data_IF_791675130192
#
_entry.id   IF_791675130192
#
_cell.length_a   1.000
_cell.length_b   1.000
_cell.length_c   1.000
_cell.angle_alpha   90.00
_cell.angle_beta   90.00
_cell.angle_gamma   90.00
#
_symmetry.space_group_name_H-M   'P 1'
#
loop_
_entity.id
_entity.type
_entity.pdbx_description
1 polymer ?
#
# COMPACT_ATOMS: atom_id res chain seq x y z
N UNK A 1 48.23 28.80 42.82
CA UNK A 1 47.42 27.93 41.88
C UNK A 1 46.89 26.95 43.24
N UNK A 2 45.72 27.00 43.55
CA UNK A 2 44.89 26.66 44.51
C UNK A 2 43.55 25.61 43.88
N UNK A 3 43.21 24.38 44.58
CA UNK A 3 42.08 23.58 44.36
C UNK A 3 41.05 23.62 45.02
N UNK A 4 40.28 23.45 44.10
CA UNK A 4 38.40 24.21 44.45
C UNK A 4 38.45 23.08 45.84
N UNK A 5 38.52 21.99 45.77
CA UNK A 5 38.03 21.68 47.08
C UNK A 5 39.43 20.38 47.78
N UNK A 6 39.47 20.06 48.75
CA UNK A 6 40.51 19.43 49.69
C UNK A 6 40.28 18.58 49.30
N UNK A 7 41.85 17.83 48.89
CA UNK A 7 41.98 16.79 48.82
C UNK A 7 41.68 15.72 49.06
N UNK A 8 41.35 14.12 48.77
CA UNK A 8 40.33 12.77 49.39
C UNK A 8 41.43 12.69 50.49
N UNK A 9 42.89 12.92 50.79
CA UNK A 9 43.38 12.35 51.78
C UNK A 9 43.14 12.75 53.30
N UNK A 10 43.11 14.40 53.31
CA UNK A 10 42.67 15.31 54.18
C UNK A 10 41.44 15.01 54.00
N UNK A 11 40.18 15.06 53.60
CA UNK A 11 39.19 14.66 53.69
C UNK A 11 38.62 13.89 54.50
N UNK A 12 39.38 12.32 53.90
CA UNK A 12 39.50 11.02 54.52
C UNK A 12 39.92 11.30 56.13
N UNK A 13 40.99 11.96 56.17
CA UNK A 13 41.69 12.06 58.06
C UNK A 13 40.94 13.08 58.54
N UNK A 14 39.85 13.84 58.04
CA UNK A 14 39.04 15.10 58.58
C UNK A 14 39.82 16.22 58.47
N UNK A 15 41.12 16.42 58.40
CA UNK A 15 42.51 17.28 58.51
C UNK A 15 42.06 18.60 57.51
N UNK A 16 42.65 19.42 58.53
CA UNK A 16 43.07 20.90 57.92
C UNK A 16 43.55 20.32 56.37
N UNK A 17 43.50 20.99 55.09
CA UNK A 17 44.03 20.98 53.78
C UNK A 17 44.11 22.36 53.37
N UNK A 18 45.00 22.88 52.59
CA UNK A 18 45.91 24.36 52.20
C UNK A 18 45.10 24.38 50.32
N UNK A 19 44.84 22.86 50.17
CA UNK A 19 44.40 23.54 48.60
C UNK A 19 45.57 23.85 47.86
N UNK A 20 47.11 23.89 48.14
CA UNK A 20 48.02 23.88 47.56
C UNK A 20 48.32 22.59 46.05
N UNK A 21 48.21 23.29 45.22
CA UNK A 21 49.02 22.36 43.83
C UNK A 21 50.37 22.56 43.24
N UNK A 22 50.81 21.27 43.08
CA UNK A 22 50.53 19.54 42.68
C UNK A 22 50.34 19.37 44.12
N UNK A 23 50.55 19.78 45.25
CA UNK A 23 50.57 19.06 46.49
C UNK A 23 50.10 19.53 47.67
N UNK A 24 48.94 19.51 48.41
CA UNK A 24 48.86 20.28 49.80
C UNK A 24 49.93 19.94 50.67
N UNK A 25 50.40 21.32 51.51
CA UNK A 25 51.40 21.64 52.51
C UNK A 25 51.19 20.92 53.15
N UNK A 26 50.04 20.08 54.14
CA UNK A 26 50.47 19.11 55.10
C UNK A 26 50.42 17.26 54.82
N UNK A 27 49.83 17.13 52.96
CA UNK A 27 50.32 15.60 52.61
C UNK A 27 51.65 15.62 52.18
N UNK A 28 52.43 16.91 51.90
CA UNK A 28 53.76 17.42 51.45
C UNK A 28 55.08 16.97 52.42
N UNK A 29 54.38 17.64 53.81
CA UNK A 29 55.35 17.46 55.13
C UNK A 29 54.90 15.64 55.57
N UNK A 30 53.64 15.28 55.49
CA UNK A 30 53.54 13.73 55.95
C UNK A 30 53.54 12.90 54.99
N UNK A 31 54.23 13.31 53.36
CA UNK A 31 54.84 11.92 52.65
C UNK A 31 54.12 10.95 52.29
N UNK A 32 52.93 11.58 52.15
CA UNK A 32 51.67 10.97 51.16
C UNK A 32 51.00 11.10 50.05
N UNK A 33 50.46 10.51 49.55
CA UNK A 33 49.52 10.61 47.84
C UNK A 33 48.77 11.71 47.97
N UNK A 34 48.51 12.84 47.36
CA UNK A 34 47.74 13.83 47.37
C UNK A 34 47.31 13.76 45.94
N UNK A 35 45.19 13.62 45.96
CA UNK A 35 44.63 13.52 45.16
C UNK A 35 43.35 14.50 44.99
N UNK A 36 43.36 15.24 44.04
CA UNK A 36 42.03 15.90 44.27
C UNK A 36 40.87 15.17 43.60
N UNK A 37 39.45 15.19 44.06
CA UNK A 37 38.20 14.87 43.09
C UNK A 37 38.23 15.17 42.05
N UNK A 38 37.86 14.74 40.87
CA UNK A 38 37.21 15.55 39.57
C UNK A 38 35.56 14.99 39.16
N UNK A 39 35.25 16.00 39.36
CA UNK A 39 33.56 15.90 38.42
C UNK A 39 32.65 15.46 39.90
N UNK A 40 31.45 16.51 39.17
CA UNK A 40 30.19 17.10 40.02
C UNK A 40 29.46 15.44 40.15
N UNK A 41 28.88 15.41 40.95
CA UNK A 41 27.33 15.17 40.83
C UNK A 41 26.28 15.93 41.66
N UNK A 42 24.87 15.96 41.31
CA UNK A 42 23.36 16.05 42.10
C UNK A 42 22.44 15.59 41.45
N UNK A 43 22.17 14.59 42.95
CA UNK A 43 20.96 15.45 44.15
C UNK A 43 20.05 16.25 43.54
N UNK A 44 19.23 15.76 43.81
CA UNK A 44 17.59 15.47 43.85
C UNK A 44 16.79 17.13 44.37
N UNK A 45 15.55 16.84 43.54
CA UNK A 45 14.63 17.15 44.37
C UNK A 45 13.83 18.62 44.43
N UNK A 46 13.00 19.34 43.67
CA UNK A 46 11.53 19.63 44.02
C UNK A 46 10.82 20.61 42.60
N UNK A 47 10.54 19.61 41.62
CA UNK A 47 9.83 20.35 41.14
C UNK A 47 8.86 19.09 40.28
N UNK A 48 8.19 18.37 41.30
CA UNK A 48 7.47 17.21 41.36
C UNK A 48 5.46 17.13 41.21
N UNK A 49 5.83 17.99 39.76
CA UNK A 49 4.59 17.94 39.51
C UNK A 49 4.11 18.39 37.84
N UNK A 50 6.22 18.67 37.42
CA UNK A 50 6.06 18.51 35.52
C UNK A 50 6.91 17.38 35.47
N UNK A 51 6.70 16.49 36.15
CA UNK A 51 7.40 15.13 35.76
C UNK A 51 6.06 14.20 35.80
N UNK A 52 5.06 14.42 35.90
CA UNK A 52 4.27 13.12 35.03
C UNK A 52 3.66 14.18 33.85
N UNK A 53 3.96 14.87 33.35
CA UNK A 53 3.86 15.07 32.09
C UNK A 53 4.87 15.54 31.11
N UNK A 54 5.83 15.46 31.69
CA UNK A 54 6.97 15.28 31.01
C UNK A 54 8.02 13.60 30.51
N UNK A 55 7.13 13.17 30.82
CA UNK A 55 7.95 11.49 31.17
C UNK A 55 7.03 11.00 29.81
N UNK A 56 5.88 11.56 29.09
CA UNK A 56 5.55 10.93 27.91
C UNK A 56 6.43 11.53 25.93
N UNK A 57 8.00 12.01 26.67
CA UNK A 57 9.10 12.45 26.01
C UNK A 57 9.61 10.89 26.08
N UNK A 58 8.99 10.15 25.06
CA UNK A 58 10.00 9.14 25.01
C UNK A 58 10.82 9.96 23.93
N UNK A 59 11.85 10.02 23.91
CA UNK A 59 13.14 10.88 23.20
C UNK A 59 13.49 9.15 22.21
N UNK A 60 12.50 9.34 20.83
CA UNK A 60 12.61 8.84 20.16
C UNK A 60 13.76 9.31 19.74
N UNK A 61 15.53 8.66 19.77
CA UNK A 61 16.19 8.93 19.39
C UNK A 61 15.86 8.64 17.64
N UNK A 62 15.87 9.27 16.95
CA UNK A 62 15.43 8.96 15.42
C UNK A 62 16.27 7.71 14.70
N UNK A 63 16.48 6.74 14.57
CA UNK A 63 17.31 5.92 13.93
C UNK A 63 18.19 6.61 13.02
N UNK A 64 19.31 6.19 13.38
CA UNK A 64 20.49 7.26 12.53
C UNK A 64 19.64 7.23 11.07
N UNK A 65 19.94 7.72 10.14
CA UNK A 65 20.14 7.71 8.51
C UNK A 65 21.53 6.79 7.85
N UNK A 66 22.31 7.04 8.10
CA UNK A 66 23.20 6.27 8.19
C UNK A 66 23.21 4.83 8.52
N UNK A 67 22.50 4.23 9.29
CA UNK A 67 21.87 2.72 9.34
C UNK A 67 21.44 2.14 8.23
N UNK A 68 20.71 3.77 7.78
CA UNK A 68 19.24 3.19 6.26
C UNK A 68 20.47 2.55 5.39
N UNK A 69 21.45 3.22 4.74
CA UNK A 69 22.16 3.00 3.84
C UNK A 69 23.45 2.31 4.03
N UNK A 70 23.61 1.45 5.15
CA UNK A 70 25.25 1.09 5.35
C UNK A 70 24.86 -0.53 5.38
N UNK A 71 25.55 -0.48 3.77
CA UNK A 71 25.83 -2.35 3.23
C UNK A 71 26.31 -2.93 4.58
N UNK A 72 27.35 -2.71 5.02
CA UNK A 72 28.18 -3.12 6.06
C UNK A 72 27.20 -4.14 7.47
N UNK A 73 25.50 -3.46 7.35
CA UNK A 73 25.19 -4.08 8.69
C UNK A 73 24.62 -5.83 8.04
N UNK A 74 24.39 -5.98 6.48
CA UNK A 74 23.89 -6.91 6.03
C UNK A 74 25.21 -8.06 5.76
N UNK A 75 26.33 -8.08 5.62
CA UNK A 75 27.64 -8.42 5.21
C UNK A 75 27.59 -10.07 6.68
N UNK A 76 26.82 -9.99 7.90
CA UNK A 76 27.29 -10.23 8.81
C UNK A 76 26.62 -11.82 9.38
N UNK A 77 25.36 -11.94 8.25
CA UNK A 77 23.66 -12.80 8.62
C UNK A 77 24.15 -13.94 7.49
N UNK A 78 25.20 -14.54 6.81
CA UNK A 78 25.29 -15.65 6.14
C UNK A 78 25.27 -16.73 6.92
N UNK A 79 23.80 -16.95 7.20
CA UNK A 79 23.28 -18.65 7.66
C UNK A 79 22.39 -19.41 6.12
N UNK A 80 23.96 -20.09 5.51
CA UNK A 80 23.64 -21.00 4.63
C UNK A 80 22.70 -22.39 5.55
N UNK A 81 21.12 -22.67 5.34
CA UNK A 81 20.52 -23.47 5.81
C UNK A 81 21.10 -25.10 4.86
N UNK A 82 21.60 -25.62 6.04
CA UNK A 82 21.37 -27.46 5.64
C UNK A 82 19.96 -27.78 4.61
N UNK A 83 20.65 -28.26 3.40
CA UNK A 83 19.53 -28.70 2.82
C UNK A 83 19.26 -30.35 3.03
N UNK A 84 17.42 -30.43 3.87
CA UNK A 84 17.69 -31.66 4.27
C UNK A 84 17.96 -32.83 2.96
N UNK A 85 18.58 -33.84 3.83
CA UNK A 85 18.83 -34.90 2.65
C UNK A 85 17.90 -36.22 3.00
N UNK A 86 16.67 -35.47 2.42
CA UNK A 86 15.85 -37.46 2.63
C UNK A 86 15.36 -37.10 1.44
N UNK A 87 16.07 -38.10 0.93
CA UNK A 87 15.33 -38.49 -0.73
C UNK A 87 13.97 -39.31 -0.83
N UNK A 88 13.31 -38.25 -1.21
CA UNK A 88 12.03 -38.61 -1.70
C UNK A 88 11.79 -40.29 -2.20
N UNK A 89 11.31 -41.15 -1.73
CA UNK A 89 11.34 -42.71 -2.58
C UNK A 89 10.65 -42.67 -4.27
N UNK A 90 11.27 -43.28 -5.14
CA UNK A 90 10.59 -42.89 -6.21
C UNK A 90 9.03 -43.45 -6.41
N UNK A 91 8.67 -44.52 -5.56
CA UNK A 91 7.61 -44.62 -5.62
C UNK A 91 6.46 -43.40 -5.15
N UNK A 92 6.80 -42.81 -4.55
CA UNK A 92 5.94 -41.48 -3.78
C UNK A 92 6.02 -40.18 -4.93
N UNK A 93 7.62 -40.55 -5.12
CA UNK A 93 7.57 -39.26 -6.71
C UNK A 93 6.46 -39.53 -7.39
N UNK A 94 6.23 -40.92 -8.16
CA UNK A 94 5.53 -41.53 -9.37
C UNK A 94 3.79 -40.14 -8.84
N UNK A 95 3.73 -40.70 -7.59
CA UNK A 95 1.82 -40.53 -7.12
C UNK A 95 1.90 -38.87 -6.70
N UNK A 96 2.94 -38.29 -6.04
CA UNK A 96 3.14 -36.80 -6.23
C UNK A 96 3.03 -36.22 -7.78
N UNK A 97 3.84 -36.56 -8.69
CA UNK A 97 3.75 -35.98 -9.88
C UNK A 97 4.95 -34.91 -10.03
N UNK A 98 5.57 -34.39 -11.29
CA UNK A 98 7.15 -33.59 -11.18
C UNK A 98 6.99 -32.62 -9.81
N UNK A 99 8.24 -32.39 -9.30
CA UNK A 99 8.38 -30.99 -8.52
C UNK A 99 7.33 -30.48 -9.16
N UNK A 100 7.78 -29.86 -10.11
CA UNK A 100 6.82 -28.29 -11.08
C UNK A 100 5.44 -28.44 -10.78
N UNK A 101 4.75 -29.84 -11.36
CA UNK A 101 3.52 -29.76 -11.16
C UNK A 101 3.09 -29.93 -9.72
N UNK A 102 3.33 -30.14 -9.07
CA UNK A 102 3.51 -29.72 -7.46
C UNK A 102 3.24 -29.19 -7.19
N UNK A 103 4.13 -28.04 -6.67
CA UNK A 103 4.34 -26.37 -7.14
C UNK A 103 3.33 -25.54 -7.80
N UNK A 104 3.13 -25.63 -9.09
CA UNK A 104 1.95 -25.46 -9.62
C UNK A 104 0.46 -25.70 -8.78
N UNK A 105 -0.06 -27.18 -8.71
CA UNK A 105 -1.17 -27.51 -7.99
C UNK A 105 -1.06 -26.69 -6.80
N UNK A 106 -0.11 -26.60 -5.98
CA UNK A 106 -0.01 -26.27 -4.76
C UNK A 106 -0.62 -24.77 -4.85
N UNK A 107 0.29 -23.97 -5.33
CA UNK A 107 0.29 -22.41 -6.00
C UNK A 107 -1.26 -22.06 -6.38
N UNK A 108 -1.68 -23.26 -7.71
CA UNK A 108 -3.30 -22.64 -7.75
C UNK A 108 -3.97 -22.95 -6.80
N UNK A 109 -3.81 -23.67 -5.89
CA UNK A 109 -4.77 -24.05 -4.73
C UNK A 109 -5.23 -23.19 -3.59
N UNK A 110 -4.00 -22.83 -3.39
CA UNK A 110 -3.69 -21.43 -2.45
C UNK A 110 -3.92 -19.84 -2.89
N UNK A 111 -4.10 -19.75 -3.94
CA UNK A 111 -4.61 -18.75 -4.88
C UNK A 111 -5.98 -18.61 -5.06
N UNK A 112 -6.45 -19.91 -5.22
CA UNK A 112 -7.79 -20.21 -5.43
C UNK A 112 -8.61 -20.21 -4.04
N UNK A 113 -8.08 -20.43 -2.52
CA UNK A 113 -8.61 -20.58 -1.45
C UNK A 113 -8.72 -19.05 -1.53
N UNK A 114 -7.62 -17.82 -1.73
CA UNK A 114 -7.25 -16.56 -1.33
C UNK A 114 -8.33 -16.11 -1.43
N UNK A 115 -8.36 -16.08 -3.28
CA UNK A 115 -9.50 -15.51 -3.63
C UNK A 115 -11.18 -15.49 -3.44
N UNK A 116 -10.96 -17.17 -3.25
CA UNK A 116 -13.19 -17.16 -2.56
C UNK A 116 -12.99 -16.83 -1.04
N UNK A 117 -11.84 -16.73 0.09
CA UNK A 117 -11.46 -15.83 0.83
C UNK A 117 -12.36 -14.50 0.91
N UNK A 118 -11.47 -13.62 0.03
CA UNK A 118 -11.60 -12.03 -0.33
C UNK A 118 -13.00 -11.88 -0.74
N UNK A 119 -13.52 -13.09 -1.80
CA UNK A 119 -14.95 -12.79 -2.37
C UNK A 119 -16.16 -13.10 -1.22
N UNK A 120 -15.81 -13.73 -0.08
CA UNK A 120 -16.23 -13.99 1.51
C UNK A 120 -16.24 -12.56 1.64
N UNK A 121 -15.12 -11.78 2.29
CA UNK A 121 -15.24 -10.66 2.68
C UNK A 121 -16.13 -9.47 2.40
N UNK A 122 -16.10 -9.31 0.84
CA UNK A 122 -16.31 -8.05 0.30
C UNK A 122 -18.33 -9.00 0.94
N UNK A 123 -18.57 -9.39 0.82
CA UNK A 123 -20.22 -10.00 1.43
C UNK A 123 -20.47 -9.76 2.62
N UNK A 124 -19.81 -9.38 3.55
CA UNK A 124 -19.75 -9.16 4.98
C UNK A 124 -20.31 -7.54 4.92
N UNK A 125 -21.73 -7.75 6.10
CA UNK A 125 -22.07 -6.81 6.60
C UNK A 125 -22.07 -6.34 7.68
N UNK A 126 -21.79 -4.53 8.09
CA UNK A 126 -21.44 -4.47 9.59
C UNK A 126 -22.78 -5.07 10.30
N UNK A 127 -22.80 -4.96 11.66
CA UNK A 127 -23.55 -4.95 12.38
C UNK A 127 -22.60 -4.11 13.81
N UNK A 128 -24.04 -3.28 14.65
CA UNK A 128 -23.63 -1.99 15.05
C UNK A 128 -22.47 -1.85 15.94
N UNK A 129 -22.12 -3.39 16.92
CA UNK A 129 -21.07 -3.56 17.15
C UNK A 129 -19.63 -4.65 16.92
N UNK A 130 -19.40 -4.34 15.48
CA UNK A 130 -18.73 -5.43 14.90
C UNK A 130 -17.47 -4.37 14.35
N UNK A 131 -16.01 -4.53 14.95
CA UNK A 131 -15.19 -3.79 14.18
C UNK A 131 -14.78 -4.44 12.78
N UNK A 132 -14.71 -3.47 11.33
CA UNK A 132 -14.43 -4.08 10.11
C UNK A 132 -12.85 -4.72 9.99
N UNK A 133 -12.11 -4.35 11.12
CA UNK A 133 -11.03 -5.66 11.20
C UNK A 133 -11.27 -6.77 11.89
N UNK A 134 -12.21 -7.51 10.64
CA UNK A 134 -12.60 -8.56 12.05
C UNK A 134 -11.37 -9.60 11.64
N UNK A 135 -11.48 -11.45 12.23
CA UNK A 135 -10.79 -12.30 12.14
C UNK A 135 -10.36 -12.00 10.78
N UNK A 136 -11.10 -12.62 10.02
CA UNK A 136 -11.45 -12.82 8.67
C UNK A 136 -10.83 -12.15 7.37
N UNK A 137 -10.53 -10.92 7.79
CA UNK A 137 -10.33 -9.68 6.92
C UNK A 137 -8.85 -9.49 7.04
N UNK A 138 -8.39 -9.78 8.46
CA UNK A 138 -6.37 -10.22 9.33
C UNK A 138 -6.48 -11.41 8.27
N UNK A 139 -7.28 -12.40 8.74
CA UNK A 139 -6.50 -13.72 7.91
C UNK A 139 -6.13 -13.38 6.49
N UNK A 140 -7.22 -13.33 5.91
CA UNK A 140 -6.67 -12.55 4.60
C UNK A 140 -5.69 -11.82 3.80
N UNK A 141 -5.64 -10.87 4.49
CA UNK A 141 -4.19 -10.05 4.55
C UNK A 141 -2.92 -10.81 4.99
N UNK A 142 -2.88 -11.60 6.12
CA UNK A 142 -1.64 -12.11 6.37
C UNK A 142 -1.50 -13.52 5.19
N UNK A 143 -2.48 -13.95 5.03
CA UNK A 143 -2.78 -14.69 4.01
C UNK A 143 -1.74 -14.54 2.62
N UNK A 144 -2.65 -13.13 2.07
CA UNK A 144 -1.94 -12.69 0.85
C UNK A 144 -0.78 -12.12 0.60
N UNK A 145 -0.17 -11.52 2.22
CA UNK A 145 1.39 -11.30 2.26
C UNK A 145 2.33 -12.64 2.10
N UNK A 146 1.97 -13.52 2.82
CA UNK A 146 2.64 -14.80 2.79
C UNK A 146 2.46 -15.02 1.31
N UNK A 147 1.60 -15.07 0.62
CA UNK A 147 1.75 -15.48 -0.72
C UNK A 147 2.59 -14.62 -1.74
N UNK A 148 2.72 -13.58 -1.23
CA UNK A 148 3.72 -12.82 -1.88
C UNK A 148 4.94 -13.15 -1.91
N UNK A 149 5.26 -13.22 -0.23
CA UNK A 149 7.05 -13.16 0.11
C UNK A 149 7.22 -14.52 -0.42
N UNK A 150 5.76 -15.63 -0.60
CA UNK A 150 6.47 -16.94 -1.80
C UNK A 150 6.48 -16.65 -2.80
N UNK A 151 6.75 -15.39 -3.71
CA UNK A 151 6.62 -15.31 -4.92
C UNK A 151 6.05 -15.12 -5.88
N UNK A 152 4.56 -15.67 -5.53
CA UNK A 152 3.54 -15.43 -6.18
C UNK A 152 2.99 -14.50 -6.64
N UNK A 153 3.01 -14.47 -8.16
CA UNK A 153 2.83 -13.80 -9.19
C UNK A 153 1.26 -14.26 -10.27
N UNK A 154 -0.12 -13.76 -9.96
CA UNK A 154 -0.71 -14.70 -10.92
C UNK A 154 -2.01 -13.89 -10.74
N UNK A 155 -2.52 -13.53 -11.70
CA UNK A 155 -3.98 -12.85 -11.97
C UNK A 155 -5.06 -13.18 -11.04
N UNK A 156 -4.76 -14.19 -10.39
CA UNK A 156 -5.83 -14.57 -8.81
C UNK A 156 -5.43 -13.90 -7.63
N UNK A 157 -3.99 -13.65 -7.77
CA UNK A 157 -3.16 -13.26 -6.13
C UNK A 157 -4.00 -11.81 -6.80
N UNK A 158 -3.90 -11.17 -7.76
CA UNK A 158 -4.34 -9.36 -8.19
C UNK A 158 -6.22 -9.59 -7.32
N UNK A 159 -6.84 -10.49 -8.23
CA UNK A 159 -7.76 -10.10 -7.61
C UNK A 159 -8.66 -10.00 -6.51
N UNK A 160 -7.99 -10.89 -5.60
CA UNK A 160 -8.05 -11.05 -4.01
C UNK A 160 -7.34 -10.18 -3.60
N UNK A 161 -6.17 -9.20 -4.05
CA UNK A 161 -6.06 -8.49 -3.57
C UNK A 161 -7.05 -6.96 -3.56
N UNK A 162 -7.86 -7.05 -4.97
CA UNK A 162 -8.89 -6.28 -5.46
C UNK A 162 -9.40 -6.64 -4.26
N UNK A 163 -10.39 -7.20 -3.78
CA UNK A 163 -11.37 -7.73 -3.08
C UNK A 163 -11.17 -7.28 -1.84
N UNK A 164 -10.08 -7.56 -1.34
CA UNK A 164 -9.12 -6.86 -0.22
C UNK A 164 -9.72 -5.47 0.07
N UNK A 165 -8.99 -4.76 -1.28
CA UNK A 165 -8.92 -3.42 -1.21
C UNK A 165 -10.17 -2.51 -1.62
N UNK A 166 -10.87 -3.13 -1.67
CA UNK A 166 -12.55 -3.16 -1.79
C UNK A 166 -13.24 -2.77 -0.86
N UNK A 167 -12.67 -4.34 -0.08
CA UNK A 167 -13.22 -4.41 1.57
C UNK A 167 -12.85 -3.39 2.38
N UNK A 168 -11.27 -2.89 2.21
CA UNK A 168 -10.26 -2.00 2.93
C UNK A 168 -11.50 -0.29 2.45
N UNK A 169 -11.53 0.26 1.49
CA UNK A 169 -11.93 1.30 0.90
C UNK A 169 -13.17 1.23 1.72
N UNK A 170 -14.41 0.25 1.07
CA UNK A 170 -15.49 0.51 1.69
C UNK A 170 -16.11 0.61 3.19
N UNK A 171 -15.10 0.08 4.26
CA UNK A 171 -14.83 0.38 5.49
C UNK A 171 -14.31 1.11 6.21
N UNK A 172 -13.39 1.86 5.10
CA UNK A 172 -12.70 3.62 5.46
C UNK A 172 -11.46 3.21 6.33
N UNK A 173 -10.65 1.64 5.92
CA UNK A 173 -9.94 1.36 6.96
C UNK A 173 -7.82 2.07 6.03
N UNK A 174 -7.79 3.37 6.20
CA UNK A 174 -6.50 4.01 5.78
C UNK A 174 -5.58 3.78 7.04
N UNK A 175 -4.46 3.66 6.45
CA UNK A 175 -3.81 3.55 5.23
C UNK A 175 -4.04 2.33 4.20
N UNK A 176 -4.58 1.44 5.00
CA UNK A 176 -4.57 -0.10 4.56
C UNK A 176 -5.08 -0.08 2.82
N UNK A 177 -5.91 -0.04 2.86
CA UNK A 177 -6.51 0.51 1.55
C UNK A 177 -6.09 0.96 0.46
N UNK A 178 -5.56 2.19 0.68
CA UNK A 178 -4.31 2.93 -0.37
C UNK A 178 -3.07 2.21 -0.91
N UNK A 179 -2.69 1.53 0.27
CA UNK A 179 -1.32 0.22 0.06
C UNK A 179 -1.70 -0.76 -0.58
N UNK A 180 -2.97 -1.04 -0.22
CA UNK A 180 -3.44 -2.42 -1.40
C UNK A 180 -3.87 -2.10 -2.45
N UNK A 181 -4.21 -1.22 -2.75
CA UNK A 181 -4.20 -0.91 -4.25
C UNK A 181 -2.94 -0.31 -5.23
N UNK A 182 -2.33 0.10 -4.35
CA UNK A 182 -1.09 0.38 -4.84
C UNK A 182 0.12 -1.33 -5.10
N UNK A 183 -0.19 -1.58 -4.05
CA UNK A 183 0.55 -3.22 -4.49
C UNK A 183 -0.35 -4.39 -5.64
N UNK A 184 -1.67 -3.59 -5.47
CA UNK A 184 -2.54 -4.40 -6.40
C UNK A 184 -1.89 -3.69 -8.29
N UNK A 185 -2.03 -2.29 -8.40
CA UNK A 185 -1.15 -1.79 -9.49
C UNK A 185 -0.21 -2.79 -9.51
N UNK A 186 1.04 -2.53 -8.91
CA UNK A 186 2.26 -2.86 -9.21
C UNK A 186 2.37 -4.72 -9.54
N UNK A 187 1.60 -5.56 -9.03
CA UNK A 187 1.34 -6.69 -9.46
C UNK A 187 1.09 -6.25 -11.12
N UNK A 188 -0.31 -6.22 -10.99
CA UNK A 188 -1.16 -6.23 -12.25
C UNK A 188 0.27 -5.73 -13.44
N UNK A 189 0.87 -4.75 -13.32
CA UNK A 189 2.10 -4.37 -14.58
C UNK A 189 3.28 -5.56 -14.63
N UNK A 190 3.21 -6.33 -13.18
CA UNK A 190 4.70 -7.18 -13.33
C UNK A 190 4.17 -8.30 -14.52
N UNK A 191 3.10 -8.60 -14.47
CA UNK A 191 2.18 -9.61 -15.05
C UNK A 191 1.66 -8.96 -16.43
N UNK A 192 1.72 -7.57 -16.86
CA UNK A 192 1.58 -7.19 -18.03
C UNK A 192 0.20 -6.72 -18.76
N UNK A 193 -1.03 -6.44 -17.25
CA UNK A 193 -2.41 -5.94 -17.85
C UNK A 193 -2.64 -4.69 -17.87
N UNK A 194 -1.44 -3.90 -17.73
CA UNK A 194 -1.48 -2.50 -18.63
C UNK A 194 -1.38 -2.06 -19.89
N UNK A 195 -0.87 -3.42 -20.55
CA UNK A 195 -0.79 -3.58 -22.20
C UNK A 195 -1.94 -4.55 -22.52
N UNK A 196 -2.75 -4.77 -22.10
CA UNK A 196 -3.74 -5.63 -22.77
C UNK A 196 -5.11 -4.87 -23.14
N UNK A 197 -4.78 -3.36 -22.66
CA UNK A 197 -5.80 -2.45 -23.04
C UNK A 197 -5.57 -1.62 -24.39
N UNK A 198 -3.92 -1.63 -24.58
CA UNK A 198 -3.36 -0.47 -25.66
C UNK A 198 -3.52 -1.54 -27.34
N UNK A 199 -3.80 -2.86 -27.04
CA UNK A 199 -3.65 -3.42 -28.11
C UNK A 199 -4.52 -4.73 -28.43
N UNK A 200 -5.36 -4.59 -29.57
CA UNK A 200 -6.39 -6.44 -29.99
C UNK A 200 -5.31 -7.29 -30.22
N UNK A 201 -5.42 -8.18 -28.86
CA UNK A 201 -4.90 -9.28 -28.84
C UNK A 201 -3.17 -9.68 -29.54
N UNK A 202 -2.73 -8.63 -28.71
CA UNK A 202 -0.85 -9.02 -29.36
C UNK A 202 -0.30 -9.73 -28.23
N UNK A 203 -1.21 -10.41 -27.19
CA UNK A 203 -0.14 -11.98 -27.19
C UNK A 203 -0.63 -13.03 -27.33
N UNK A 204 -1.57 -12.91 -27.79
CA UNK A 204 -2.18 -14.30 -28.72
C UNK A 204 -2.70 -15.33 -27.68
N UNK A 205 -3.35 -14.57 -26.57
CA UNK A 205 -4.73 -15.06 -25.41
C UNK A 205 -5.23 -15.43 -26.06
N UNK A 206 -6.35 -16.48 -25.87
CA UNK A 206 -7.89 -16.68 -25.82
C UNK A 206 -8.31 -14.87 -25.28
N UNK A 207 -9.45 -15.00 -26.19
CA UNK A 207 -10.50 -13.93 -25.82
C UNK A 207 -10.69 -13.83 -24.25
N UNK A 208 -11.16 -14.65 -23.52
CA UNK A 208 -11.86 -15.02 -22.56
C UNK A 208 -10.57 -14.45 -21.35
N UNK A 209 -9.48 -15.49 -21.41
CA UNK A 209 -8.52 -14.67 -20.91
C UNK A 209 -8.06 -13.09 -20.88
N UNK A 210 -8.22 -12.83 -21.65
CA UNK A 210 -7.65 -10.97 -22.41
C UNK A 210 -8.87 -10.18 -21.43
N UNK A 211 -10.03 -10.87 -21.34
CA UNK A 211 -11.00 -9.73 -20.98
C UNK A 211 -10.95 -9.57 -19.86
N UNK A 212 -10.56 -11.16 -19.35
CA UNK A 212 -10.23 -10.98 -17.79
C UNK A 212 -9.54 -10.05 -16.88
N UNK A 213 -8.09 -10.26 -17.48
CA UNK A 213 -6.97 -9.07 -17.54
C UNK A 213 -7.20 -7.90 -17.60
N UNK A 214 -8.13 -7.32 -18.67
CA UNK A 214 -9.00 -6.18 -19.32
C UNK A 214 -9.74 -5.64 -17.87
N UNK A 215 -10.15 -6.33 -17.49
CA UNK A 215 -11.31 -6.29 -16.38
C UNK A 215 -10.84 -5.60 -14.97
N UNK A 216 -9.71 -6.56 -14.66
CA UNK A 216 -9.13 -6.15 -13.19
C UNK A 216 -8.16 -5.53 -13.67
N UNK A 217 -7.41 -5.04 -14.75
CA UNK A 217 -6.38 -3.59 -15.04
C UNK A 217 -7.68 -2.16 -14.45
N UNK A 218 -9.02 -2.49 -15.31
CA UNK A 218 -9.59 -1.40 -14.72
C UNK A 218 -10.43 -1.04 -13.64
N UNK A 219 -10.53 -2.52 -13.25
CA UNK A 219 -11.03 -2.22 -11.52
C UNK A 219 -9.88 -1.73 -10.60
N UNK A 220 -8.22 -1.64 -10.94
CA UNK A 220 -7.34 -1.13 -9.98
C UNK A 220 -7.48 0.28 -10.87
N UNK A 221 -7.37 0.72 -11.88
CA UNK A 221 -7.60 2.10 -12.20
C UNK A 221 -8.47 2.51 -11.70
N UNK A 222 -9.73 2.45 -11.33
CA UNK A 222 -11.09 2.88 -10.92
C UNK A 222 -10.56 2.97 -9.14
N UNK A 223 -10.64 1.81 -8.46
CA UNK A 223 -9.53 2.13 -7.09
C UNK A 223 -8.70 2.98 -6.85
N UNK A 224 -7.92 3.47 -7.99
CA UNK A 224 -6.91 4.39 -7.57
C UNK A 224 -7.18 5.59 -7.36
N UNK A 225 -7.94 5.93 -8.60
CA UNK A 225 -8.72 7.28 -8.36
C UNK A 225 -10.00 7.71 -7.62
N UNK A 226 -10.66 6.44 -7.19
CA UNK A 226 -11.27 6.68 -5.91
C UNK A 226 -10.98 6.56 -4.83
N UNK A 227 -9.59 6.59 -4.37
CA UNK A 227 -8.77 6.56 -3.01
C UNK A 227 -8.16 7.50 -3.10
N UNK A 228 -8.27 8.45 -4.03
CA UNK A 228 -6.70 9.50 -4.31
C UNK A 228 -8.31 10.80 -4.65
N UNK A 229 -9.70 10.70 -3.99
CA UNK A 229 -10.37 11.94 -4.14
C UNK A 229 -10.54 12.77 -3.24
N UNK A 230 -9.74 12.30 -1.58
CA UNK A 230 -9.47 13.35 -0.50
C UNK A 230 -8.60 13.98 -0.20
N UNK A 231 -7.36 13.61 -1.73
CA UNK A 231 -6.32 14.45 -2.03
C UNK A 231 -5.32 14.46 -3.15
N UNK A 232 -6.44 15.00 -4.11
CA UNK A 232 -6.08 14.79 -5.84
C UNK A 232 -4.70 15.35 -5.94
N UNK A 233 -3.73 16.35 -5.07
CA UNK A 233 -1.85 16.15 -5.44
C UNK A 233 -1.62 15.21 -5.19
N UNK A 234 -1.75 13.77 -4.63
CA UNK A 234 -1.31 12.74 -4.40
C UNK A 234 -1.14 11.95 -5.87
N UNK A 235 0.09 11.59 -6.03
CA UNK A 235 0.84 10.55 -6.79
C UNK A 235 -0.13 8.94 -7.01
N UNK A 236 -0.54 8.70 -8.38
CA UNK A 236 -2.02 7.81 -8.58
C UNK A 236 -0.35 6.93 -8.77
N UNK A 237 -0.94 5.63 -8.42
CA UNK A 237 -0.46 4.19 -8.41
C UNK A 237 -0.45 3.84 -9.92
N UNK A 238 -1.42 4.42 -10.74
CA UNK A 238 -1.50 3.63 -12.35
C UNK A 238 -1.33 5.19 -13.20
N UNK A 239 -0.89 5.19 -14.59
CA UNK A 239 -1.23 6.53 -15.38
C UNK A 239 -2.26 6.01 -15.91
N UNK A 240 -2.62 7.39 -16.37
CA UNK A 240 -3.93 7.74 -17.06
C UNK A 240 -4.30 6.53 -18.02
N UNK A 241 -5.32 6.30 -18.17
CA UNK A 241 -5.80 5.77 -20.13
C UNK A 241 -5.58 6.81 -20.61
N UNK A 242 -5.96 6.28 -22.45
CA UNK A 242 -5.66 7.50 -23.06
C UNK A 242 -7.29 7.13 -24.03
N UNK A 243 -7.58 7.90 -25.02
CA UNK A 243 -9.22 7.94 -25.12
C UNK A 243 -8.70 6.90 -26.50
N UNK A 244 -7.59 6.16 -26.79
CA UNK A 244 -7.65 4.74 -27.86
C UNK A 244 -7.69 3.27 -26.97
N UNK A 245 -7.53 3.68 -25.17
CA UNK A 245 -7.75 2.48 -24.60
C UNK A 245 -9.10 1.43 -24.57
N UNK A 246 -9.04 0.54 -24.67
CA UNK A 246 -9.77 -0.37 -24.91
C UNK A 246 -10.80 -0.80 -23.54
N UNK A 247 -12.19 -0.34 -23.55
CA UNK A 247 -13.30 -0.66 -22.52
C UNK A 247 -13.57 -2.27 -22.72
N UNK A 248 -13.61 -2.67 -20.95
CA UNK A 248 -14.56 -3.87 -20.81
C UNK A 248 -15.65 -4.30 -21.65
N UNK A 249 -15.79 -5.37 -22.14
CA UNK A 249 -17.15 -5.65 -23.10
C UNK A 249 -18.40 -5.93 -22.01
N UNK A 250 -19.76 -5.57 -22.43
CA UNK A 250 -20.98 -5.85 -21.67
C UNK A 250 -21.11 -7.41 -21.16
N UNK A 251 -21.40 -7.42 -20.03
CA UNK A 251 -21.55 -8.38 -19.13
C UNK A 251 -22.08 -9.34 -19.71
N UNK A 252 -23.70 -9.03 -20.52
CA UNK A 252 -24.41 -10.02 -21.01
C UNK A 252 -23.82 -10.73 -21.85
N UNK A 253 -22.84 -10.32 -23.04
CA UNK A 253 -22.60 -10.28 -24.05
C UNK A 253 -20.87 -11.41 -23.72
N UNK A 254 -20.58 -11.17 -22.59
CA UNK A 254 -19.34 -12.07 -21.21
C UNK A 254 -19.66 -13.17 -21.36
N UNK A 255 -21.03 -13.45 -20.34
CA UNK A 255 -21.74 -14.34 -20.00
C UNK A 255 -22.06 -15.01 -21.27
N UNK A 256 -22.42 -14.74 -22.38
CA UNK A 256 -23.37 -15.59 -23.32
C UNK A 256 -22.26 -15.84 -24.27
N UNK A 257 -20.58 -15.51 -24.02
CA UNK A 257 -19.73 -15.96 -24.88
C UNK A 257 -19.82 -15.93 -26.31
N UNK A 258 -20.76 -14.74 -26.57
CA UNK A 258 -21.12 -14.49 -28.01
C UNK A 258 -19.84 -13.17 -28.43
N UNK A 259 -18.60 -13.36 -28.31
CA UNK A 259 -17.51 -12.22 -27.84
C UNK A 259 -16.70 -11.84 -28.93
N UNK A 260 -16.60 -12.97 -29.84
CA UNK A 260 -16.18 -13.16 -31.34
C UNK A 260 -17.16 -12.02 -32.15
N UNK A 261 -18.50 -11.79 -32.03
CA UNK A 261 -18.86 -10.59 -32.95
C UNK A 261 -19.57 -9.42 -32.08
N UNK A 262 -18.66 -9.09 -30.86
CA UNK A 262 -19.11 -7.61 -30.52
C UNK A 262 -17.86 -6.92 -30.82
N UNK A 263 -18.30 -5.51 -31.19
CA UNK A 263 -17.38 -3.81 -31.49
C UNK A 263 -16.84 -4.13 -29.96
N UNK A 264 -15.75 -3.89 -30.26
CA UNK A 264 -14.81 -3.71 -29.24
C UNK A 264 -14.86 -1.67 -28.94
N UNK A 265 -15.38 -1.61 -27.79
CA UNK A 265 -15.04 -0.28 -27.51
C UNK A 265 -14.28 0.18 -26.81
N UNK A 266 -13.81 1.71 -27.38
CA UNK A 266 -12.26 2.53 -26.83
C UNK A 266 -13.26 3.60 -25.67
N UNK A 267 -12.55 4.39 -25.09
CA UNK A 267 -12.75 5.48 -24.28
C UNK A 267 -13.49 6.43 -25.05
N UNK A 268 -12.34 7.03 -26.43
CA UNK A 268 -13.04 7.63 -27.37
C UNK A 268 -14.37 7.54 -28.25
N UNK A 269 -14.61 6.04 -28.27
CA UNK A 269 -15.64 5.65 -28.79
C UNK A 269 -17.06 6.32 -28.95
N UNK A 270 -17.91 6.38 -29.78
CA UNK A 270 -19.41 7.26 -29.60
C UNK A 270 -20.08 6.84 -28.42
N UNK A 271 -20.73 6.73 -27.60
CA UNK A 271 -21.60 6.45 -26.40
C UNK A 271 -22.61 5.56 -26.88
N UNK A 272 -22.62 4.44 -26.66
CA UNK A 272 -23.83 3.24 -27.41
C UNK A 272 -24.42 2.70 -26.48
N UNK A 273 -25.88 2.73 -26.30
CA UNK A 273 -26.37 1.63 -25.39
C UNK A 273 -25.74 0.52 -25.10
N UNK A 274 -25.23 -0.38 -25.76
CA UNK A 274 -24.79 -1.47 -25.55
C UNK A 274 -23.29 -1.26 -25.22
N UNK A 275 -23.01 -0.52 -24.94
CA UNK A 275 -21.01 -0.64 -24.07
C UNK A 275 -21.26 -0.93 -23.13
N UNK A 276 -22.23 -1.54 -22.11
CA UNK A 276 -22.45 -2.18 -21.13
C UNK A 276 -21.78 -1.18 -19.76
N UNK A 277 -21.99 -1.51 -18.04
CA UNK A 277 -22.09 -0.76 -17.04
C UNK A 277 -20.61 -0.75 -16.99
N UNK A 278 -20.12 -1.67 -16.57
CA UNK A 278 -18.58 -1.56 -16.63
C UNK A 278 -17.81 -0.86 -17.58
N UNK A 279 -17.64 -0.97 -18.54
CA UNK A 279 -17.32 -0.18 -19.95
C UNK A 279 -17.69 1.66 -19.59
N UNK A 280 -18.67 2.20 -18.97
CA UNK A 280 -19.48 3.25 -18.57
C UNK A 280 -18.64 3.81 -17.43
N UNK A 281 -18.59 2.57 -16.60
CA UNK A 281 -17.98 3.32 -15.35
C UNK A 281 -15.98 3.61 -15.75
N UNK A 282 -15.52 2.85 -16.10
CA UNK A 282 -14.51 3.05 -16.96
C UNK A 282 -14.39 4.33 -17.84
N UNK A 283 -14.78 4.78 -18.30
CA UNK A 283 -15.01 6.34 -18.89
C UNK A 283 -15.46 7.03 -17.99
N UNK A 284 -16.01 6.62 -17.24
CA UNK A 284 -16.21 7.93 -15.91
C UNK A 284 -15.15 8.06 -14.99
N UNK A 285 -14.73 6.95 -14.86
CA UNK A 285 -13.15 6.97 -14.37
C UNK A 285 -12.27 7.31 -15.03
N UNK A 286 -11.94 7.25 -16.71
CA UNK A 286 -11.24 8.63 -17.47
C UNK A 286 -11.21 9.82 -16.95
N UNK A 287 -12.63 10.31 -16.66
CA UNK A 287 -12.93 11.95 -16.60
C UNK A 287 -12.68 11.86 -15.18
N UNK A 288 -12.71 11.19 -14.51
CA UNK A 288 -12.14 11.49 -13.33
C UNK A 288 -10.31 11.32 -12.73
N UNK A 289 -10.33 10.91 -13.09
CA UNK A 289 -8.91 11.16 -13.70
C UNK A 289 -8.27 12.46 -14.09
N UNK A 290 -9.13 12.94 -15.15
CA UNK A 290 -9.20 14.37 -15.98
C UNK A 290 -9.01 15.28 -15.00
N UNK A 291 -10.71 15.34 -13.81
CA UNK A 291 -10.68 16.25 -13.07
C UNK A 291 -9.66 16.09 -12.10
N UNK A 292 -9.06 15.10 -11.10
CA UNK A 292 -8.05 15.04 -10.46
C UNK A 292 -6.65 15.64 -10.94
N UNK A 293 -6.08 15.21 -12.08
CA UNK A 293 -5.12 16.30 -12.63
C UNK A 293 -5.44 17.82 -12.73
N UNK A 294 -6.71 18.25 -13.44
CA UNK A 294 -6.74 19.89 -13.22
C UNK A 294 -7.16 20.23 -12.33
N UNK A 295 -7.16 19.24 -11.21
CA UNK A 295 -7.57 20.01 -9.63
C UNK A 295 -6.51 20.06 -9.27
N UNK A 296 -5.47 19.43 -9.66
CA UNK A 296 -3.66 19.01 -8.88
C UNK A 296 -2.92 20.09 -9.63
N UNK A 297 -3.22 20.67 -10.77
CA UNK A 297 -2.16 21.05 -11.43
C UNK A 297 -2.27 22.61 -11.66
N UNK A 298 -1.08 23.33 -11.23
CA UNK A 298 -1.16 25.06 -10.87
C UNK A 298 -1.84 25.35 -12.49
N UNK A 299 -2.75 26.34 -11.83
CA UNK A 299 -2.99 27.25 -13.58
C UNK A 299 -2.21 28.17 -14.30
N UNK A 300 -1.80 27.70 -15.34
CA UNK A 300 -0.83 28.50 -16.48
C UNK A 300 -1.46 29.29 -16.79
N UNK A 301 -2.89 29.20 -17.18
CA UNK A 301 -4.01 30.07 -18.10
C UNK A 301 -5.19 30.02 -17.28
N UNK A 302 -5.74 30.99 -17.05
CA UNK A 302 -7.06 31.29 -16.32
C UNK A 302 -8.51 30.83 -17.40
N UNK A 303 -8.27 31.47 -18.37
CA UNK A 303 -8.86 31.21 -19.47
C UNK A 303 -8.99 30.10 -19.96
N UNK A 304 -7.73 29.25 -19.99
CA UNK A 304 -7.62 27.90 -20.49
C UNK A 304 -8.39 26.83 -19.53
N UNK A 305 -8.10 27.30 -18.25
CA UNK A 305 -8.54 26.37 -17.24
C UNK A 305 -9.68 26.44 -16.87
N UNK A 306 -10.37 27.73 -16.78
CA UNK A 306 -12.09 27.86 -16.63
C UNK A 306 -12.96 27.25 -17.81
N UNK A 307 -12.27 27.02 -19.33
CA UNK A 307 -12.41 26.62 -20.41
C UNK A 307 -12.70 24.77 -20.29
N UNK A 308 -11.47 24.44 -19.63
CA UNK A 308 -11.43 22.95 -19.06
C UNK A 308 -12.61 22.70 -18.52
N UNK A 309 -12.39 23.18 -17.06
CA UNK A 309 -13.84 22.35 -16.26
C UNK A 309 -15.05 22.51 -16.66
N UNK A 310 -15.17 23.48 -17.44
CA UNK A 310 -16.24 24.17 -18.07
C UNK A 310 -16.54 22.51 -19.28
N UNK A 311 -16.33 22.09 -19.95
CA UNK A 311 -15.91 20.80 -20.79
C UNK A 311 -16.12 19.98 -20.13
N UNK A 312 -14.86 19.78 -18.93
CA UNK A 312 -15.27 18.27 -18.26
C UNK A 312 -16.59 18.06 -17.53
N UNK A 313 -16.96 19.38 -16.75
CA UNK A 313 -18.14 19.39 -16.09
C UNK A 313 -19.48 18.96 -17.18
N UNK A 314 -19.52 20.17 -18.76
CA UNK A 314 -20.28 19.14 -19.20
C UNK A 314 -20.50 17.29 -19.77
N UNK A 315 -19.65 16.73 -20.01
CA UNK A 315 -19.08 16.38 -20.36
C UNK A 315 -19.39 14.81 -19.50
N UNK A 316 -19.53 15.30 -18.34
CA UNK A 316 -19.64 14.52 -17.05
C UNK A 316 -21.25 14.42 -17.09
N UNK A 317 -21.32 15.79 -16.78
CA UNK A 317 -23.04 16.07 -16.93
C UNK A 317 -23.68 14.90 -18.50
N UNK A 318 -23.06 14.53 -19.19
CA UNK A 318 -23.67 13.86 -20.21
C UNK A 318 -23.78 12.78 -20.25
N UNK A 319 -22.65 12.08 -19.36
CA UNK A 319 -22.32 11.07 -19.07
C UNK A 319 -23.36 10.58 -17.98
N UNK A 320 -23.59 11.37 -16.96
CA UNK A 320 -24.92 10.90 -15.78
C UNK A 320 -26.38 10.85 -16.72
N UNK A 321 -26.42 11.67 -18.04
CA UNK A 321 -28.11 12.02 -18.45
C UNK A 321 -28.06 10.38 -19.44
N UNK A 322 -26.89 10.13 -19.93
CA UNK A 322 -26.67 8.80 -20.48
C UNK A 322 -26.99 7.54 -19.67
N UNK A 323 -26.30 8.05 -18.59
CA UNK A 323 -26.23 6.37 -17.70
C UNK A 323 -27.66 6.29 -17.40
N UNK A 324 -28.83 7.43 -16.79
CA UNK A 324 -30.00 7.41 -16.20
C UNK A 324 -30.94 6.94 -17.52
N UNK A 325 -30.69 7.25 -18.69
CA UNK A 325 -31.49 6.78 -19.87
C UNK A 325 -30.97 5.12 -20.10
N UNK A 326 -29.88 4.85 -19.93
CA UNK A 326 -29.49 3.71 -20.32
C UNK A 326 -30.26 2.74 -18.53
N UNK A 327 -30.45 3.31 -17.59
CA UNK A 327 -31.03 2.37 -16.71
C UNK A 327 -32.34 1.87 -16.93
N UNK A 328 -32.99 3.12 -17.39
CA UNK A 328 -34.42 3.06 -17.50
C UNK A 328 -34.53 1.95 -18.81
N UNK A 329 -33.52 2.09 -19.64
CA UNK A 329 -34.45 1.68 -20.99
C UNK A 329 -33.74 -0.07 -20.88
N UNK A 330 -32.70 -0.23 -19.72
CA UNK A 330 -32.43 -1.75 -19.69
C UNK A 330 -32.62 -2.27 -18.51
N UNK A 331 -33.71 -1.20 -17.29
CA UNK A 331 -34.26 -2.01 -16.09
C UNK A 331 -33.06 -2.29 -15.14
N UNK A 332 -31.65 -1.79 -14.83
CA UNK A 332 -31.08 -1.22 -14.52
C UNK A 332 -31.17 -1.21 -12.77
N UNK A 333 -31.07 -1.96 -11.63
CA UNK A 333 -31.34 -1.40 -10.08
C UNK A 333 -30.25 -0.17 -9.97
N UNK A 334 -29.06 -0.32 -10.46
CA UNK A 334 -27.91 0.27 -9.99
C UNK A 334 -26.88 0.66 -10.95
N UNK A 335 -26.54 2.65 -11.18
CA UNK A 335 -25.96 3.22 -11.71
C UNK A 335 -24.38 3.65 -11.33
N UNK A 336 -23.26 2.37 -10.79
CA UNK A 336 -22.37 3.22 -10.17
C UNK A 336 -21.76 3.99 -11.09
N UNK A 337 -21.60 3.94 -12.37
CA UNK A 337 -21.17 5.88 -12.97
C UNK A 337 -21.57 6.65 -12.59
N UNK A 338 -22.70 6.46 -12.33
CA UNK A 338 -23.11 8.00 -11.96
C UNK A 338 -23.06 8.72 -10.29
N UNK A 339 -22.38 7.91 -9.43
CA UNK A 339 -21.91 8.26 -8.44
C UNK A 339 -20.67 8.74 -8.72
N UNK A 340 -19.57 8.47 -9.86
CA UNK A 340 -18.12 8.38 -10.03
C UNK A 340 -18.36 9.93 -10.44
N UNK A 341 -19.21 10.37 -11.38
CA UNK A 341 -19.62 11.49 -12.31
C UNK A 341 -20.10 13.02 -10.94
N UNK A 342 -20.66 12.72 -9.57
CA UNK A 342 -20.95 13.66 -8.71
C UNK A 342 -20.34 13.74 -8.09
N UNK A 343 -19.10 13.64 -7.48
CA UNK A 343 -17.66 13.07 -6.83
C UNK A 343 -17.17 14.19 -7.76
#
# INVERSE_FOLDING_TARGET
MLAPFACNRCKQRKGKCDKALPQCGHCRRNGGKCEYPSGLRPSNAHSSLIALQAQQRVVQQPFPPSFFLDMNIFRQARLELPRPSLAVPAYVSDFLGGDEEVRQMVTTFFNSTLLLLSMQLINWTPTASESPKSPAYIAAKQFFFELENAGNLSIRLVQAGIFIALYELGHCIYPAAYMSVGTCARHAVALGLDKDIKQSNATGLPWDDLEERRRVWWAILILDRFINLGNPPRMLATADPATGDILPADDASWEQGLLHATELFTIGSQSQLRMGRFARFAQATYLLGQVIRHVSDEPRDDAFYVQEAAQLNRTLHALIHLSQSEAETRSLEFCTQTAACYM
#
